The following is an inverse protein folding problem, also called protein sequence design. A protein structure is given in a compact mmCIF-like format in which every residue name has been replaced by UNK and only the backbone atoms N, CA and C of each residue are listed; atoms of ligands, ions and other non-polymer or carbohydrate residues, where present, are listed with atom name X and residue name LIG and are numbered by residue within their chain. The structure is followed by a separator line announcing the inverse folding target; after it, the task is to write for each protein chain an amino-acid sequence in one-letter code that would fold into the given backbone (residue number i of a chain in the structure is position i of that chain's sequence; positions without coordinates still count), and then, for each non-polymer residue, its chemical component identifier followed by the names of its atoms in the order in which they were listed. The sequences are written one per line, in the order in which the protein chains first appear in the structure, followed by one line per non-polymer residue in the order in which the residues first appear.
data_IF_703440570782
#
_entry.id   IF_703440570782
#
_cell.length_a   1.000
_cell.length_b   1.000
_cell.length_c   1.000
_cell.angle_alpha   90.00
_cell.angle_beta   90.00
_cell.angle_gamma   90.00
#
_symmetry.space_group_name_H-M   'P 1'
#
loop_
_entity.id
_entity.type
_entity.pdbx_description
1 polymer ?
#
# COMPACT_ATOMS: atom_id res chain seq x y z
N UNK A 1 43.40 -36.35 35.11
CA UNK A 1 42.09 -36.41 34.34
C UNK A 1 41.29 -34.84 34.66
N UNK A 2 41.88 -34.28 35.28
CA UNK A 2 40.87 -33.07 35.29
C UNK A 2 40.70 -32.14 34.13
N UNK A 3 41.88 -31.86 33.12
CA UNK A 3 42.41 -31.38 32.16
C UNK A 3 41.48 -31.62 30.77
N UNK A 4 41.13 -32.72 30.24
CA UNK A 4 40.25 -32.96 29.44
C UNK A 4 39.15 -32.60 29.48
N UNK A 5 38.43 -32.34 30.56
CA UNK A 5 37.30 -32.24 31.18
C UNK A 5 36.89 -30.44 30.75
N UNK A 6 37.68 -29.54 30.89
CA UNK A 6 37.82 -28.25 30.66
C UNK A 6 37.77 -27.93 29.11
N UNK A 7 38.22 -28.85 28.01
CA UNK A 7 38.72 -28.95 26.84
C UNK A 7 36.81 -29.16 26.20
N UNK A 8 36.47 -30.06 26.25
CA UNK A 8 35.06 -30.49 26.02
C UNK A 8 34.31 -29.79 26.39
N UNK A 9 34.42 -28.80 27.79
CA UNK A 9 33.66 -28.01 28.20
C UNK A 9 33.56 -26.76 27.27
N UNK A 10 34.71 -26.16 26.93
CA UNK A 10 35.07 -24.82 26.24
C UNK A 10 34.25 -25.51 24.50
N UNK A 11 34.60 -26.54 24.40
CA UNK A 11 33.96 -26.78 22.57
C UNK A 11 32.44 -26.43 23.11
N UNK A 12 31.51 -27.16 24.16
CA UNK A 12 30.13 -27.35 24.20
C UNK A 12 29.74 -26.02 24.15
N UNK A 13 30.84 -24.87 25.22
CA UNK A 13 30.34 -22.89 25.39
C UNK A 13 30.13 -22.55 23.86
N UNK A 14 31.17 -23.22 22.75
CA UNK A 14 30.96 -22.17 21.38
C UNK A 14 30.18 -22.91 20.48
N UNK A 15 29.94 -23.98 20.95
CA UNK A 15 28.67 -24.54 20.03
C UNK A 15 27.15 -24.14 20.66
N UNK A 16 27.21 -23.93 21.93
CA UNK A 16 26.07 -23.43 22.13
C UNK A 16 26.20 -21.75 22.31
N UNK A 17 26.72 -21.23 21.99
CA UNK A 17 26.57 -19.81 21.77
C UNK A 17 26.36 -19.61 20.16
N UNK A 18 26.86 -20.27 19.12
CA UNK A 18 26.44 -20.68 17.96
C UNK A 18 24.72 -20.80 17.61
N UNK A 19 24.50 -21.61 18.34
CA UNK A 19 22.96 -22.10 18.49
C UNK A 19 21.95 -21.09 19.17
N UNK A 20 22.56 -20.19 20.04
CA UNK A 20 21.83 -19.14 20.59
C UNK A 20 21.70 -17.73 19.50
N UNK A 21 23.09 -17.58 18.35
CA UNK A 21 23.14 -16.94 17.57
C UNK A 21 21.66 -17.14 16.80
N UNK A 22 22.01 -18.17 16.16
CA UNK A 22 20.83 -18.55 15.43
C UNK A 22 19.36 -18.44 15.86
N UNK A 23 19.38 -18.96 16.83
CA UNK A 23 18.06 -18.72 17.98
C UNK A 23 17.05 -17.17 17.46
N UNK A 24 18.49 -16.17 18.39
CA UNK A 24 18.15 -14.58 18.14
C UNK A 24 18.22 -14.40 16.27
N UNK A 25 18.80 -14.35 15.78
CA UNK A 25 18.74 -14.19 14.35
C UNK A 25 17.11 -14.65 13.90
N UNK A 26 16.65 -15.96 14.26
CA UNK A 26 15.06 -16.13 14.05
C UNK A 26 14.03 -15.41 14.06
N UNK A 27 14.15 -14.91 15.90
CA UNK A 27 13.52 -14.71 16.39
C UNK A 27 13.46 -12.65 15.97
N UNK A 28 14.49 -12.66 15.14
CA UNK A 28 14.82 -11.09 14.63
C UNK A 28 13.88 -11.08 13.63
N UNK A 29 14.11 -11.72 12.44
CA UNK A 29 13.70 -12.17 11.28
C UNK A 29 11.89 -12.51 11.48
N UNK A 30 11.51 -13.37 12.42
CA UNK A 30 9.93 -13.07 12.85
C UNK A 30 9.41 -11.94 13.11
N UNK A 31 10.05 -11.02 13.68
CA UNK A 31 9.41 -9.86 14.87
C UNK A 31 9.63 -8.85 13.32
N UNK A 32 10.43 -8.74 12.38
CA UNK A 32 10.72 -8.11 10.70
C UNK A 32 9.43 -7.96 10.18
N UNK A 33 9.15 -9.58 9.71
CA UNK A 33 8.42 -10.09 9.06
C UNK A 33 7.15 -9.66 9.24
N UNK A 34 6.63 -9.87 10.57
CA UNK A 34 5.61 -9.48 11.34
C UNK A 34 4.56 -8.01 11.43
N UNK A 35 6.18 -7.06 11.94
CA UNK A 35 6.44 -5.45 11.90
C UNK A 35 5.89 -4.90 10.11
N UNK A 36 6.27 -5.58 9.13
CA UNK A 36 6.31 -5.18 7.81
C UNK A 36 4.85 -5.47 7.82
N UNK A 37 4.20 -6.58 7.94
CA UNK A 37 3.03 -7.23 7.57
C UNK A 37 1.91 -6.55 8.07
N UNK A 38 2.06 -5.61 9.85
CA UNK A 38 1.07 -4.63 9.95
C UNK A 38 1.66 -3.79 9.69
N UNK A 39 2.48 -3.31 9.27
CA UNK A 39 2.71 -1.63 8.29
C UNK A 39 2.27 -1.89 7.55
N UNK A 40 1.94 -2.76 6.12
CA UNK A 40 1.27 -2.61 5.07
C UNK A 40 -0.21 -2.46 5.48
N UNK A 41 -0.68 -3.64 6.02
CA UNK A 41 -2.09 -3.58 6.90
C UNK A 41 -2.85 -2.26 6.63
N UNK A 42 -1.81 -1.95 8.00
CA UNK A 42 -2.36 -0.31 8.10
C UNK A 42 -2.58 0.64 7.41
N UNK A 43 -1.17 0.69 5.71
CA UNK A 43 -1.27 1.33 4.99
C UNK A 43 -2.08 1.20 4.09
N UNK A 44 -2.75 0.42 3.95
CA UNK A 44 -3.42 -0.52 3.00
C UNK A 44 -4.71 0.39 3.87
N UNK A 45 -5.26 0.03 4.65
CA UNK A 45 -6.32 0.53 5.45
C UNK A 45 -6.34 2.07 5.21
N UNK A 46 -5.45 2.70 5.90
CA UNK A 46 -5.40 4.36 5.58
C UNK A 46 -5.28 4.75 3.94
N UNK A 47 -5.26 3.73 3.16
CA UNK A 47 -5.03 4.52 1.76
C UNK A 47 -5.94 4.10 1.25
N UNK A 48 -7.02 3.00 1.41
CA UNK A 48 -8.45 2.67 1.07
C UNK A 48 -9.17 3.99 1.37
N UNK A 49 -9.23 4.28 2.74
CA UNK A 49 -10.24 5.14 3.96
C UNK A 49 -9.69 6.58 3.25
N UNK A 50 -8.63 6.88 2.49
CA UNK A 50 -7.94 8.54 1.53
C UNK A 50 -9.00 8.16 0.56
N UNK A 51 -8.76 7.31 -0.50
CA UNK A 51 -9.73 6.69 -1.38
C UNK A 51 -10.92 7.21 -1.49
N UNK A 52 -11.91 6.70 -0.37
CA UNK A 52 -13.24 6.74 -0.11
C UNK A 52 -13.54 8.47 0.05
N UNK A 53 -12.69 8.56 0.80
CA UNK A 53 -12.42 10.21 1.06
C UNK A 53 -12.55 11.14 0.20
N UNK A 54 -11.79 10.86 -0.78
CA UNK A 54 -11.71 11.55 -2.09
C UNK A 54 -13.07 11.25 -3.47
N UNK A 55 -13.56 10.21 -3.09
CA UNK A 55 -14.86 9.62 -3.77
C UNK A 55 -15.78 10.63 -3.33
N UNK A 56 -16.15 10.83 -2.01
CA UNK A 56 -16.91 11.45 -1.15
C UNK A 56 -16.80 13.02 -1.60
N UNK A 57 -15.60 13.40 -1.59
CA UNK A 57 -15.50 14.88 -1.53
C UNK A 57 -15.69 15.36 -3.02
N UNK A 58 -15.13 14.36 -4.25
CA UNK A 58 -15.40 14.77 -5.75
C UNK A 58 -17.73 14.28 -5.77
N UNK A 59 -17.89 13.80 -5.12
CA UNK A 59 -19.51 13.81 -5.20
C UNK A 59 -20.16 14.90 -4.38
N UNK A 60 -19.37 15.26 -3.47
CA UNK A 60 -19.97 16.23 -2.64
C UNK A 60 -19.83 17.93 -3.80
N UNK A 61 -18.53 17.82 -4.66
CA UNK A 61 -18.29 19.03 -5.49
C UNK A 61 -19.27 18.69 -6.94
N UNK A 62 -19.46 17.58 -7.05
CA UNK A 62 -20.62 17.48 -8.15
C UNK A 62 -21.56 18.08 -8.09
N UNK A 63 -22.17 17.20 -6.39
CA UNK A 63 -23.79 17.90 -6.01
C UNK A 63 -24.05 19.43 -6.08
N UNK A 64 -22.40 19.84 -5.43
CA UNK A 64 -22.69 21.80 -5.19
C UNK A 64 -22.61 22.12 -6.43
N UNK A 65 -22.13 21.88 -7.41
CA UNK A 65 -22.02 22.27 -8.94
C UNK A 65 -23.67 21.89 -9.15
N UNK A 66 -24.06 21.06 -9.32
CA UNK A 66 -25.43 21.02 -9.83
C UNK A 66 -26.40 21.66 -8.88
N UNK A 67 -26.42 21.37 -7.94
CA UNK A 67 -27.36 22.51 -7.07
C UNK A 67 -27.30 23.77 -7.25
N UNK A 68 -25.69 24.45 -7.35
CA UNK A 68 -25.53 25.67 -7.87
C UNK A 68 -25.95 26.00 -9.28
N UNK A 69 -25.73 25.26 -10.23
CA UNK A 69 -26.78 25.31 -11.53
C UNK A 69 -27.95 25.23 -11.72
N UNK A 70 -28.63 24.25 -10.57
CA UNK A 70 -30.44 24.29 -10.62
C UNK A 70 -30.55 25.63 -10.21
N UNK A 71 -30.35 26.46 -9.15
CA UNK A 71 -30.24 27.31 -8.00
C UNK A 71 -30.35 28.61 -9.46
N UNK A 72 -28.84 28.61 -9.91
CA UNK A 72 -28.86 29.70 -10.66
C UNK A 72 -30.43 29.91 -11.97
N UNK A 73 -30.36 28.54 -12.55
CA UNK A 73 -31.44 28.40 -13.46
C UNK A 73 -33.04 28.78 -13.29
N UNK A 74 -33.20 28.27 -12.21
CA UNK A 74 -34.32 28.56 -11.58
C UNK A 74 -34.23 30.02 -10.95
N UNK A 75 -33.51 31.03 -10.54
CA UNK A 75 -33.41 32.56 -10.36
C UNK A 75 -33.64 33.23 -11.88
N UNK A 76 -32.76 32.74 -12.74
CA UNK A 76 -32.85 32.82 -14.25
C UNK A 76 -34.62 32.66 -14.80
N UNK A 77 -35.44 31.63 -14.45
CA UNK A 77 -36.58 31.09 -14.64
C UNK A 77 -37.63 32.77 -14.01
N UNK A 78 -37.42 33.03 -12.82
CA UNK A 78 -37.81 33.80 -11.83
C UNK A 78 -38.03 35.08 -12.41
N UNK A 79 -36.90 35.52 -13.06
CA UNK A 79 -36.51 37.11 -13.85
C UNK A 79 -37.61 36.99 -14.94
N UNK A 80 -37.45 35.56 -15.96
CA UNK A 80 -37.96 35.79 -16.80
C UNK A 80 -39.67 36.22 -16.47
N UNK A 81 -40.16 35.51 -15.62
CA UNK A 81 -41.40 35.87 -15.02
C UNK A 81 -41.76 36.87 -14.50
N UNK A 82 -40.87 37.63 -13.92
CA UNK A 82 -40.69 38.77 -13.27
C UNK A 82 -40.57 40.01 -14.46
N UNK A 83 -40.53 39.98 -15.73
CA UNK A 83 -40.06 40.46 -16.94
C UNK A 83 -41.41 40.58 -17.45
N UNK A 84 -41.47 38.86 -17.57
CA UNK A 84 -43.43 39.03 -18.31
C UNK A 84 -44.49 39.88 -17.56
N UNK A 85 -44.10 39.61 -16.49
CA UNK A 85 -45.47 40.22 -15.54
C UNK A 85 -45.27 42.13 -15.73
N UNK A 86 -43.84 42.13 -15.70
CA UNK A 86 -43.36 43.97 -15.63
C UNK A 86 -44.51 44.26 -17.14
N UNK A 87 -44.38 43.49 -18.12
CA UNK A 87 -44.55 44.43 -19.34
C UNK A 87 -45.26 42.53 -20.20
N UNK A 88 -46.43 42.51 -20.28
CA UNK A 88 -47.15 41.21 -21.00
C UNK A 88 -46.33 41.02 -22.67
N UNK A 89 -46.28 42.36 -22.94
CA UNK A 89 -45.60 42.22 -24.80
C UNK A 89 -44.60 41.68 -25.04
N UNK A 90 -43.66 41.49 -23.76
CA UNK A 90 -42.66 40.68 -23.83
C UNK A 90 -42.51 39.38 -24.09
N UNK A 91 -43.72 38.89 -24.61
CA UNK A 91 -43.74 37.28 -24.61
C UNK A 91 -43.80 37.21 -26.28
N UNK A 92 -42.74 37.61 -26.61
CA UNK A 92 -42.60 37.19 -28.16
C UNK A 92 -40.74 36.16 -28.54
N UNK A 93 -40.79 35.78 -29.05
CA UNK A 93 -39.78 35.00 -29.77
C UNK A 93 -38.00 35.64 -29.74
N UNK A 94 -38.06 37.18 -29.73
CA UNK A 94 -36.91 37.70 -30.28
C UNK A 94 -36.52 38.04 -28.74
N UNK A 95 -37.43 38.15 -27.30
CA UNK A 95 -36.86 38.45 -26.46
C UNK A 95 -36.56 37.22 -25.71
N UNK A 96 -37.61 35.44 -25.63
CA UNK A 96 -36.37 34.38 -25.28
C UNK A 96 -35.12 34.74 -26.17
N UNK A 97 -35.15 35.15 -27.43
CA UNK A 97 -34.12 34.59 -27.73
C UNK A 97 -32.74 35.31 -27.48
N UNK A 98 -32.56 37.12 -27.44
CA UNK A 98 -32.02 37.39 -26.81
C UNK A 98 -31.64 37.55 -25.39
N UNK A 99 -32.56 36.94 -24.59
CA UNK A 99 -32.57 36.78 -22.98
C UNK A 99 -31.63 35.23 -23.13
N UNK A 100 -32.47 34.16 -23.73
CA UNK A 100 -31.32 32.89 -23.22
C UNK A 100 -30.34 32.95 -24.16
N UNK A 101 -29.84 33.82 -24.96
CA UNK A 101 -28.15 33.74 -25.52
C UNK A 101 -27.34 34.35 -24.78
N UNK A 102 -28.06 35.57 -24.13
CA UNK A 102 -27.12 36.18 -22.96
C UNK A 102 -26.95 35.43 -21.70
N UNK A 103 -27.87 34.87 -21.34
CA UNK A 103 -27.89 33.92 -20.08
C UNK A 103 -27.36 32.80 -20.14
N UNK A 104 -26.74 32.67 -21.35
CA UNK A 104 -26.25 31.13 -21.94
C UNK A 104 -27.03 29.82 -21.72
N UNK A 105 -28.29 30.00 -21.62
CA UNK A 105 -29.30 28.68 -21.62
C UNK A 105 -29.40 28.26 -22.86
N UNK A 106 -30.09 26.75 -22.80
CA UNK A 106 -30.60 26.08 -23.92
C UNK A 106 -32.06 26.54 -24.46
N UNK A 107 -32.76 26.71 -23.43
CA UNK A 107 -34.05 27.19 -23.83
C UNK A 107 -34.64 27.61 -22.75
N UNK A 108 -36.36 28.63 -23.63
CA UNK A 108 -37.36 28.59 -22.50
C UNK A 108 -38.52 28.45 -23.35
N UNK A 109 -39.54 28.28 -22.26
CA UNK A 109 -40.93 27.20 -22.79
C UNK A 109 -41.39 28.18 -21.91
N UNK A 110 -42.38 29.45 -22.97
CA UNK A 110 -43.53 29.67 -21.81
C UNK A 110 -45.17 28.87 -21.79
N UNK A 111 -45.55 28.58 -21.00
CA UNK A 111 -46.60 27.78 -21.26
C UNK A 111 -47.97 28.51 -20.26
N UNK A 112 -48.77 28.23 -20.82
CA UNK A 112 -50.60 28.77 -20.59
C UNK A 112 -51.09 27.77 -19.04
N UNK A 113 -52.43 27.94 -18.77
CA UNK A 113 -53.19 26.75 -18.30
C UNK A 113 -52.89 25.82 -18.31
N UNK A 114 -53.41 25.24 -19.53
CA UNK A 114 -53.51 24.10 -19.89
C UNK A 114 -52.64 23.22 -20.69
N UNK A 115 -51.32 24.33 -20.20
CA UNK A 115 -49.49 23.74 -20.68
C UNK A 115 -49.03 23.26 -21.72
N UNK A 116 -49.80 24.47 -22.61
CA UNK A 116 -49.61 24.73 -24.20
C UNK A 116 -48.67 25.67 -24.50
N UNK A 117 -47.58 25.60 -25.49
CA UNK A 117 -46.83 26.14 -25.22
C UNK A 117 -47.22 28.01 -25.84
N UNK A 118 -47.26 29.02 -25.54
CA UNK A 118 -47.91 30.49 -25.97
C UNK A 118 -46.53 30.94 -26.64
N UNK A 119 -45.36 30.84 -26.26
CA UNK A 119 -44.15 31.36 -26.85
C UNK A 119 -42.76 30.61 -26.29
N UNK A 120 -42.02 30.62 -27.38
CA UNK A 120 -40.59 29.65 -27.36
C UNK A 120 -39.82 29.91 -27.86
N UNK A 121 -38.43 29.44 -27.57
CA UNK A 121 -37.32 29.51 -28.03
C UNK A 121 -36.03 28.58 -27.40
N UNK A 122 -35.13 27.91 -28.28
CA UNK A 122 -34.39 27.02 -27.93
C UNK A 122 -33.38 26.91 -29.65
N UNK A 123 -32.17 27.13 -28.32
CA UNK A 123 -30.50 27.12 -29.18
C UNK A 123 -30.02 25.76 -29.48
N UNK A 124 -30.53 24.63 -28.55
CA UNK A 124 -30.49 23.60 -29.01
C UNK A 124 -30.87 22.40 -29.56
N UNK A 125 -32.77 22.98 -30.29
CA UNK A 125 -33.92 22.46 -31.74
C UNK A 125 -34.43 21.63 -30.33
N UNK A 126 -34.89 21.51 -29.49
CA UNK A 126 -34.73 21.05 -28.00
C UNK A 126 -36.48 22.10 -28.06
N UNK A 127 -37.41 21.99 -28.68
CA UNK A 127 -38.81 22.40 -28.51
C UNK A 127 -39.55 21.99 -27.59
N UNK A 128 -40.80 22.77 -27.39
CA UNK A 128 -42.25 21.74 -26.51
C UNK A 128 -42.09 20.27 -26.63
N UNK A 129 -42.48 20.05 -27.77
CA UNK A 129 -42.64 18.44 -28.50
C UNK A 129 -41.32 17.50 -27.03
N UNK A 130 -40.39 18.08 -27.65
CA UNK A 130 -39.31 17.08 -26.95
C UNK A 130 -39.55 16.98 -25.07
N UNK A 131 -40.27 18.10 -24.50
CA UNK A 131 -39.98 17.88 -23.09
C UNK A 131 -41.87 17.88 -22.76
N UNK A 132 -42.79 17.57 -23.85
CA UNK A 132 -44.11 17.63 -23.48
C UNK A 132 -44.52 16.24 -22.73
N UNK A 133 -44.16 15.22 -22.55
CA UNK A 133 -44.12 14.12 -21.26
C UNK A 133 -43.56 14.66 -19.83
N UNK A 134 -42.67 15.77 -19.49
CA UNK A 134 -42.10 15.95 -18.56
C UNK A 134 -43.19 17.14 -18.24
N UNK A 135 -43.39 18.08 -18.83
CA UNK A 135 -44.14 19.22 -19.23
C UNK A 135 -45.56 18.50 -18.15
N UNK A 136 -46.34 17.64 -18.87
CA UNK A 136 -47.50 17.43 -18.35
C UNK A 136 -47.46 16.76 -17.20
N UNK A 137 -46.38 16.24 -16.70
CA UNK A 137 -45.99 15.58 -15.64
C UNK A 137 -46.70 15.92 -14.18
N UNK A 138 -47.44 15.59 -13.50
CA UNK A 138 -48.03 16.13 -11.99
C UNK A 138 -47.13 17.35 -11.39
N UNK A 139 -45.94 16.96 -11.43
CA UNK A 139 -44.53 17.78 -10.44
C UNK A 139 -45.03 19.30 -11.15
N UNK A 140 -45.14 19.14 -12.53
CA UNK A 140 -44.99 20.66 -13.07
C UNK A 140 -46.37 21.24 -13.23
N UNK A 141 -47.51 20.10 -13.94
CA UNK A 141 -48.84 20.60 -13.88
C UNK A 141 -49.35 21.49 -12.67
N UNK A 142 -48.75 20.94 -11.39
CA UNK A 142 -49.34 21.51 -10.31
C UNK A 142 -48.70 22.53 -9.87
N UNK A 143 -48.43 23.24 -10.27
CA UNK A 143 -47.24 24.81 -10.10
C UNK A 143 -48.23 25.83 -10.40
N UNK A 144 -49.06 25.32 -11.62
CA UNK A 144 -50.24 26.42 -12.03
C UNK A 144 -50.92 27.30 -10.37
N UNK A 145 -51.16 25.65 -10.06
CA UNK A 145 -52.12 25.79 -8.66
C UNK A 145 -51.62 26.57 -7.56
N UNK A 146 -50.28 26.74 -7.71
CA UNK A 146 -49.64 26.77 -6.35
C UNK A 146 -47.90 27.54 -6.42
N UNK A 147 -48.31 29.06 -6.69
CA UNK A 147 -47.69 30.25 -7.14
C UNK A 147 -46.07 30.08 -6.43
N UNK A 148 -45.89 29.50 -5.26
CA UNK A 148 -44.48 29.59 -4.85
C UNK A 148 -43.92 28.34 -5.41
N UNK A 149 -44.52 27.44 -6.05
CA UNK A 149 -43.99 25.88 -6.30
C UNK A 149 -42.80 26.01 -7.49
N UNK A 150 -41.52 25.51 -7.27
CA UNK A 150 -40.79 25.80 -8.15
C UNK A 150 -40.49 24.27 -8.38
N UNK A 151 -40.38 23.96 -9.58
CA UNK A 151 -39.40 22.71 -9.86
C UNK A 151 -38.13 23.02 -10.29
N UNK A 152 -37.43 22.09 -9.90
CA UNK A 152 -35.73 22.33 -10.59
C UNK A 152 -35.04 20.92 -10.53
N UNK A 153 -34.69 20.42 -11.42
CA UNK A 153 -34.23 19.11 -11.92
C UNK A 153 -33.10 18.81 -12.82
N UNK A 154 -32.34 17.74 -12.44
CA UNK A 154 -30.94 17.48 -13.66
C UNK A 154 -31.68 15.78 -14.27
N UNK A 155 -31.78 16.01 -15.27
CA UNK A 155 -32.18 15.33 -15.99
C UNK A 155 -31.41 14.44 -17.56
N UNK A 156 -31.27 13.25 -17.46
CA UNK A 156 -30.58 13.11 -18.81
C UNK A 156 -31.43 12.49 -19.97
N UNK A 157 -31.81 13.16 -21.19
CA UNK A 157 -32.56 13.03 -22.61
C UNK A 157 -30.87 12.42 -23.74
N UNK A 158 -31.43 11.79 -24.34
CA UNK A 158 -30.16 11.81 -25.98
C UNK A 158 -28.90 11.53 -25.17
N UNK A 159 -28.67 11.05 -24.26
CA UNK A 159 -27.64 10.83 -23.90
C UNK A 159 -26.66 12.09 -23.12
N UNK A 160 -27.17 13.36 -23.08
CA UNK A 160 -26.89 14.62 -22.79
C UNK A 160 -27.82 14.80 -21.45
N UNK A 161 -27.09 15.69 -20.91
CA UNK A 161 -27.51 15.96 -19.13
C UNK A 161 -28.10 17.77 -19.50
N UNK A 162 -29.25 17.81 -18.71
CA UNK A 162 -30.05 18.98 -18.69
C UNK A 162 -30.77 19.35 -17.41
N UNK A 163 -30.14 20.95 -17.14
CA UNK A 163 -30.54 21.05 -15.88
C UNK A 163 -32.11 21.29 -16.13
N UNK A 164 -33.84 21.82 -15.48
CA UNK A 164 -34.74 22.08 -16.06
C UNK A 164 -34.69 22.79 -14.50
N UNK A 165 -35.82 24.32 -14.90
CA UNK A 165 -36.37 24.68 -13.79
C UNK A 165 -37.72 25.23 -14.56
N UNK A 166 -38.81 24.89 -13.73
CA UNK A 166 -40.08 25.57 -13.88
C UNK A 166 -40.72 26.06 -12.91
N UNK A 167 -41.51 26.96 -13.02
CA UNK A 167 -42.14 27.96 -12.21
C UNK A 167 -43.69 28.72 -12.27
N UNK A 168 -44.31 28.98 -11.88
CA UNK A 168 -45.75 29.35 -11.91
C UNK A 168 -45.67 31.00 -12.33
N UNK A 169 -45.95 31.80 -13.57
CA UNK A 169 -46.00 32.96 -14.20
C UNK A 169 -47.31 33.48 -12.78
N UNK A 170 -46.45 34.92 -13.20
CA UNK A 170 -47.44 35.61 -11.83
C UNK A 170 -48.31 36.74 -12.36
N UNK A 171 -48.13 36.81 -14.20
CA UNK A 171 -48.64 37.75 -15.27
C UNK A 171 -50.69 36.93 -15.08
N UNK A 172 -50.11 35.87 -15.39
CA UNK A 172 -51.32 34.95 -15.42
C UNK A 172 -51.23 33.48 -15.86
N UNK A 173 -52.38 33.00 -15.70
CA UNK A 173 -51.94 31.13 -15.26
C UNK A 173 -51.29 30.30 -15.88
N UNK A 174 -50.38 29.76 -15.27
CA UNK A 174 -49.21 29.19 -16.57
C UNK A 174 -47.98 29.29 -15.92
N UNK A 175 -47.12 28.67 -16.78
CA UNK A 175 -45.56 28.19 -16.28
C UNK A 175 -44.35 28.36 -17.10
N UNK A 176 -43.71 29.41 -16.66
CA UNK A 176 -42.19 29.64 -17.35
C UNK A 176 -41.11 28.15 -17.43
N UNK A 177 -40.96 27.52 -18.05
CA UNK A 177 -40.23 26.34 -18.22
C UNK A 177 -38.62 26.70 -18.42
N UNK A 178 -37.93 26.69 -18.16
CA UNK A 178 -36.13 27.01 -18.87
C UNK A 178 -35.32 25.86 -18.64
N UNK A 179 -34.93 25.51 -19.88
CA UNK A 179 -33.76 24.25 -19.25
C UNK A 179 -32.13 24.82 -19.80
N UNK A 180 -31.05 24.24 -19.24
CA UNK A 180 -29.86 24.74 -19.61
C UNK A 180 -29.10 23.09 -20.02
N UNK A 181 -28.41 23.33 -21.34
CA UNK A 181 -27.42 22.07 -21.63
C UNK A 181 -26.68 21.74 -20.41
N UNK A 182 -26.03 20.86 -20.11
CA UNK A 182 -24.63 20.54 -18.73
C UNK A 182 -24.05 19.93 -20.05
N UNK A 183 -22.77 20.38 -20.38
CA UNK A 183 -21.54 19.71 -20.98
C UNK A 183 -21.17 18.64 -20.43
N UNK A 184 -20.83 17.17 -20.83
CA UNK A 184 -20.27 16.22 -20.00
C UNK A 184 -18.81 16.20 -20.32
N UNK A 185 -18.19 17.62 -20.19
CA UNK A 185 -16.62 17.66 -20.84
C UNK A 185 -16.39 18.44 -19.66
N UNK A 186 -17.52 19.44 -19.03
CA UNK A 186 -17.36 20.03 -17.52
C UNK A 186 -17.06 18.92 -16.94
N UNK A 187 -18.04 17.80 -16.75
CA UNK A 187 -17.79 16.40 -15.67
C UNK A 187 -16.58 16.11 -15.74
N UNK A 188 -16.04 15.83 -16.92
CA UNK A 188 -14.81 14.97 -17.49
C UNK A 188 -13.67 16.38 -16.90
N UNK A 189 -13.81 17.72 -17.00
CA UNK A 189 -12.76 18.33 -16.29
C UNK A 189 -12.55 18.53 -14.61
N UNK A 190 -14.06 17.98 -14.14
CA UNK A 190 -14.16 17.41 -13.01
C UNK A 190 -12.86 16.22 -12.51
N UNK A 191 -13.53 15.22 -13.67
CA UNK A 191 -12.85 14.33 -13.56
C UNK A 191 -11.19 14.40 -13.79
N UNK A 192 -10.67 14.98 -14.41
CA UNK A 192 -9.40 16.11 -14.34
C UNK A 192 -8.80 16.54 -12.89
N UNK A 193 -9.53 17.02 -12.22
CA UNK A 193 -9.53 16.87 -11.15
C UNK A 193 -9.26 16.26 -10.16
N UNK A 194 -10.04 15.17 -9.92
CA UNK A 194 -9.87 13.68 -9.11
C UNK A 194 -8.33 13.09 -10.15
N UNK A 195 -8.14 12.75 -11.25
CA UNK A 195 -6.51 12.47 -11.90
C UNK A 195 -5.34 13.47 -10.94
N UNK A 196 -5.97 14.87 -10.88
CA UNK A 196 -5.02 15.92 -10.65
C UNK A 196 -4.46 15.56 -9.12
N UNK A 197 -4.77 15.15 -8.39
CA UNK A 197 -5.26 15.19 -6.63
C UNK A 197 -4.75 13.77 -6.24
N UNK A 198 -4.49 12.98 -7.10
CA UNK A 198 -4.18 11.37 -7.06
C UNK A 198 -2.49 11.74 -7.76
N UNK A 199 -2.63 12.22 -8.68
CA UNK A 199 -1.16 11.89 -9.52
C UNK A 199 -0.53 12.76 -8.64
N UNK A 200 -0.76 13.59 -7.45
CA UNK A 200 0.44 13.78 -6.83
C UNK A 200 0.60 13.34 -5.79
N UNK A 201 -0.36 12.21 -4.94
CA UNK A 201 -0.39 11.32 -3.83
C UNK A 201 0.94 10.54 -3.90
N UNK A 202 2.15 10.76 -3.37
CA UNK A 202 3.14 9.93 -3.44
C UNK A 202 2.88 8.81 -2.13
N UNK A 203 2.89 7.80 -2.80
CA UNK A 203 2.45 6.43 -1.52
C UNK A 203 3.90 5.89 -1.19
N UNK A 204 4.12 5.92 0.16
CA UNK A 204 4.89 4.79 0.59
C UNK A 204 5.04 3.76 -0.13
N UNK A 205 6.48 2.89 -0.19
CA UNK A 205 6.37 1.96 -0.67
C UNK A 205 6.30 1.87 -2.57
N UNK A 206 6.49 2.53 -2.56
CA UNK A 206 5.95 2.65 -4.59
C UNK A 206 4.66 1.84 -5.05
N UNK A 207 3.41 2.16 -4.36
CA UNK A 207 2.04 1.22 -4.40
C UNK A 207 1.53 1.99 -5.55
N UNK A 208 0.65 1.76 -6.19
CA UNK A 208 -0.54 1.84 -7.29
C UNK A 208 -1.83 1.89 -6.64
N UNK A 209 -2.37 3.03 -6.98
CA UNK A 209 -3.46 3.20 -6.75
C UNK A 209 -4.84 3.29 -7.61
N UNK A 210 -5.74 3.12 -7.66
CA UNK A 210 -6.63 3.16 -8.62
C UNK A 210 -7.86 3.10 -8.17
N UNK A 211 -8.94 4.61 -8.56
CA UNK A 211 -10.60 5.06 -8.96
C UNK A 211 -11.43 4.65 -9.96
N UNK A 212 -11.90 3.35 -10.28
CA UNK A 212 -12.03 3.38 -11.31
C UNK A 212 -13.82 3.20 -10.92
N UNK A 213 -14.75 3.11 -12.47
CA UNK A 213 -16.08 2.92 -12.24
C UNK A 213 -16.41 2.13 -13.46
N UNK A 214 -17.55 1.25 -13.38
CA UNK A 214 -17.53 -0.05 -14.45
C UNK A 214 -15.79 -0.24 -14.69
N UNK A 215 -15.33 0.09 -16.19
CA UNK A 215 -14.21 -0.20 -16.99
C UNK A 215 -13.22 0.78 -17.02
N UNK A 216 -13.74 2.39 -16.86
CA UNK A 216 -13.00 3.43 -17.26
C UNK A 216 -11.95 3.86 -15.89
N UNK A 217 -11.07 4.28 -15.81
CA UNK A 217 -10.42 4.31 -14.52
C UNK A 217 -10.35 6.36 -14.83
N UNK A 218 -10.92 6.52 -13.31
CA UNK A 218 -11.25 7.73 -13.18
C UNK A 218 -9.85 9.02 -12.15
N UNK A 219 -9.07 7.99 -11.53
CA UNK A 219 -7.91 8.34 -11.12
C UNK A 219 -6.74 7.22 -11.21
N UNK A 220 -5.70 8.04 -10.72
CA UNK A 220 -4.89 7.12 -10.53
C UNK A 220 -3.35 7.82 -10.01
N UNK A 221 -2.28 7.25 -9.36
CA UNK A 221 -1.19 7.81 -8.77
C UNK A 221 -0.29 7.68 -9.96
N UNK A 222 -0.47 6.81 -10.73
CA UNK A 222 0.56 6.30 -11.80
C UNK A 222 0.18 6.90 -13.65
N UNK A 223 0.85 8.18 -13.77
CA UNK A 223 0.43 8.41 -15.11
C UNK A 223 0.60 7.36 -16.64
N UNK A 224 1.50 6.19 -16.41
CA UNK A 224 1.44 5.07 -17.26
C UNK A 224 -0.24 4.80 -17.64
N UNK A 225 -1.23 4.76 -16.70
CA UNK A 225 -2.55 4.27 -16.45
C UNK A 225 -3.61 5.52 -17.11
N UNK A 226 -3.08 6.48 -16.99
CA UNK A 226 -4.41 7.15 -17.13
C UNK A 226 -5.11 7.37 -18.25
N UNK A 227 -5.14 6.59 -19.20
CA UNK A 227 -6.09 6.02 -20.15
C UNK A 227 -6.51 4.91 -20.78
N UNK A 228 -5.77 4.27 -19.35
CA UNK A 228 -6.22 2.40 -19.94
C UNK A 228 -7.86 2.35 -19.39
N UNK A 229 -7.88 1.45 -19.50
CA UNK A 229 -9.58 0.57 -19.58
C UNK A 229 -8.64 -0.60 -18.31
N UNK A 230 -9.60 -0.80 -17.18
CA UNK A 230 -9.56 -1.84 -15.67
C UNK A 230 -9.50 -3.19 -16.46
N UNK A 231 -9.91 -3.42 -17.66
CA UNK A 231 -9.64 -4.60 -18.22
C UNK A 231 -7.99 -5.29 -19.16
N UNK A 232 -7.53 -4.04 -19.35
CA UNK A 232 -5.74 -3.87 -19.99
C UNK A 232 -5.14 -4.19 -19.06
N UNK A 233 -5.57 -3.87 -17.61
CA UNK A 233 -4.41 -3.90 -16.35
C UNK A 233 -4.72 -5.12 -15.43
N UNK A 234 -3.65 -6.29 -16.04
CA UNK A 234 -3.62 -7.68 -15.51
C UNK A 234 -4.09 -7.42 -13.67
N UNK A 235 -3.07 -6.89 -13.00
CA UNK A 235 -2.76 -6.60 -11.52
C UNK A 235 -4.40 -6.16 -11.34
N UNK A 236 -5.32 -5.62 -12.08
CA UNK A 236 -6.56 -5.01 -11.84
C UNK A 236 -7.69 -6.43 -11.75
N UNK A 237 -7.32 -7.28 -12.91
CA UNK A 237 -8.06 -8.54 -13.03
C UNK A 237 -7.86 -8.84 -12.34
N UNK A 238 -6.54 -9.31 -11.75
CA UNK A 238 -6.17 -10.99 -10.77
C UNK A 238 -6.97 -9.94 -8.98
N UNK A 239 -7.20 -9.10 -8.97
CA UNK A 239 -7.91 -8.19 -7.48
C UNK A 239 -9.27 -8.63 -8.06
N UNK A 240 -10.03 -8.22 -9.03
CA UNK A 240 -10.99 -8.06 -9.19
C UNK A 240 -12.13 -9.90 -9.11
N UNK A 241 -11.14 -10.71 -9.24
CA UNK A 241 -11.21 -12.37 -8.84
C UNK A 241 -11.13 -12.46 -7.55
N UNK A 242 -10.75 -11.62 -6.73
CA UNK A 242 -10.81 -12.00 -5.72
C UNK A 242 -12.31 -11.53 -4.94
N UNK A 243 -12.70 -12.63 -4.08
CA UNK A 243 -13.90 -11.98 -3.84
C UNK A 243 -14.45 -11.07 -2.33
N UNK A 244 -13.04 -11.10 -1.54
CA UNK A 244 -13.08 -10.59 -0.19
C UNK A 244 -12.86 -9.01 -1.06
N UNK A 245 -13.56 -7.82 -0.52
CA UNK A 245 -13.58 -6.63 -0.38
C UNK A 245 -12.72 -5.85 0.80
N UNK A 246 -11.90 -5.09 0.57
CA UNK A 246 -11.76 -4.47 1.85
C UNK A 246 -10.85 -5.12 2.49
N UNK A 247 -9.94 -5.98 2.01
CA UNK A 247 -9.12 -6.79 2.43
C UNK A 247 -7.87 -7.27 2.05
N UNK A 248 -6.37 -6.94 2.51
CA UNK A 248 -5.39 -6.89 1.90
C UNK A 248 -4.92 -8.59 1.09
N UNK A 249 -4.50 -8.71 0.33
CA UNK A 249 -4.29 -10.31 0.04
C UNK A 249 -2.85 -10.26 -0.67
N UNK A 250 -2.37 -11.24 -1.24
CA UNK A 250 -1.19 -11.61 -1.64
C UNK A 250 -1.58 -12.29 -2.60
N UNK A 251 -0.45 -11.72 -3.95
CA UNK A 251 -0.82 -12.17 -4.93
C UNK A 251 0.21 -12.32 -6.14
N UNK A 252 -0.31 -12.73 -7.60
CA UNK A 252 1.47 -12.83 -8.46
C UNK A 252 0.26 -12.24 -9.52
N UNK A 253 0.95 -11.75 -10.44
CA UNK A 253 0.45 -11.08 -11.73
C UNK A 253 1.48 -10.84 -12.69
N UNK A 254 1.54 -11.15 -13.71
CA UNK A 254 2.87 -11.23 -14.61
C UNK A 254 4.05 -11.44 -14.22
N UNK A 255 4.08 -12.43 -13.26
CA UNK A 255 5.54 -13.34 -12.74
C UNK A 255 6.06 -12.43 -11.64
N UNK A 256 5.22 -11.34 -11.33
CA UNK A 256 5.56 -10.46 -10.11
C UNK A 256 4.53 -10.89 -9.11
N UNK A 257 5.23 -10.60 -7.57
CA UNK A 257 4.43 -10.64 -6.39
C UNK A 257 4.07 -9.45 -5.92
N UNK A 258 2.50 -8.95 -5.83
CA UNK A 258 2.30 -7.87 -4.82
C UNK A 258 0.98 -8.45 -3.64
N UNK A 259 1.16 -7.39 -3.07
CA UNK A 259 0.01 -7.54 -1.93
C UNK A 259 -0.55 -5.86 -2.08
N UNK A 260 -1.94 -6.48 -2.25
CA UNK A 260 -3.09 -5.10 -2.35
C UNK A 260 -4.61 -5.83 -2.11
N UNK A 261 -5.71 -5.06 -2.42
CA UNK A 261 -6.87 -5.55 -2.41
C UNK A 261 -7.64 -4.15 -3.12
N UNK A 262 -9.09 -4.73 -3.42
CA UNK A 262 -10.14 -4.27 -3.73
C UNK A 262 -10.97 -3.47 -2.69
N UNK A 263 -11.68 -2.32 -2.65
CA UNK A 263 -12.56 -1.84 -1.92
C UNK A 263 -13.70 -1.08 -3.29
N UNK A 264 -14.81 -0.84 -2.40
CA UNK A 264 -16.31 -0.20 -3.28
C UNK A 264 -16.72 1.18 -2.14
N UNK A 265 -16.64 1.57 -2.99
CA UNK A 265 -17.65 3.61 -2.87
C UNK A 265 -18.59 3.84 -3.44
N UNK A 266 -20.06 3.70 -2.78
CA UNK A 266 -20.98 3.28 -3.96
C UNK A 266 -20.48 2.91 -5.49
N UNK A 267 -20.67 3.86 -6.39
CA UNK A 267 -20.23 3.54 -7.72
C UNK A 267 -19.07 2.81 -8.39
N UNK A 268 -17.99 3.43 -7.63
CA UNK A 268 -16.82 3.44 -7.78
C UNK A 268 -16.07 2.17 -7.05
N UNK A 269 -14.92 1.42 -7.73
CA UNK A 269 -14.52 0.43 -7.54
C UNK A 269 -12.81 1.10 -7.24
N UNK A 270 -12.52 0.94 -5.89
CA UNK A 270 -11.10 1.21 -5.47
C UNK A 270 -9.95 0.27 -5.57
N UNK A 271 -9.11 0.55 -5.92
CA UNK A 271 -7.43 -0.49 -6.48
C UNK A 271 -6.59 0.32 -5.65
N UNK A 272 -6.40 -0.51 -5.03
CA UNK A 272 -4.19 -0.18 -4.33
C UNK A 272 -3.66 -1.69 -4.31
N UNK A 273 -2.18 -1.28 -4.83
CA UNK A 273 -1.45 -3.03 -4.75
C UNK A 273 0.02 -1.81 -4.26
N UNK A 274 0.85 -2.79 -4.01
CA UNK A 274 2.18 -2.30 -3.75
C UNK A 274 3.22 -3.68 -4.05
N UNK A 275 4.38 -3.53 -4.68
CA UNK A 275 5.37 -4.39 -5.33
C UNK A 275 5.57 -5.43 -3.80
N UNK A 276 5.60 -6.46 -3.72
CA UNK A 276 5.87 -7.21 -2.60
C UNK A 276 7.33 -6.82 -2.07
N UNK A 277 8.41 -6.62 -3.13
CA UNK A 277 9.91 -6.30 -2.70
C UNK A 277 9.95 -5.19 -2.66
N UNK A 278 8.97 -4.27 -2.50
CA UNK A 278 9.02 -2.99 -1.41
C UNK A 278 8.48 -3.54 0.15
N UNK A 279 7.83 -3.65 0.34
CA UNK A 279 7.35 -3.96 0.80
C UNK A 279 7.38 -4.93 2.25
N UNK A 280 8.71 -5.62 1.60
CA UNK A 280 9.61 -5.87 2.61
C UNK A 280 11.16 -5.81 2.30
N UNK A 281 11.52 -4.68 2.23
CA UNK A 281 12.69 -3.87 1.97
C UNK A 281 13.24 -3.90 3.24
N UNK A 282 12.64 -3.54 4.35
CA UNK A 282 13.10 -3.49 5.54
C UNK A 282 13.80 -4.60 6.28
N UNK A 283 13.02 -5.58 6.38
CA UNK A 283 12.73 -7.23 6.33
C UNK A 283 14.48 -7.49 5.72
N UNK A 284 14.57 -7.42 4.43
CA UNK A 284 15.39 -7.98 3.93
C UNK A 284 16.99 -7.02 4.10
N UNK A 285 16.90 -6.01 4.70
CA UNK A 285 17.78 -5.07 5.36
C UNK A 285 18.64 -5.39 6.70
N UNK A 286 17.23 -5.90 7.44
CA UNK A 286 17.38 -6.31 8.14
C UNK A 286 18.16 -7.65 8.64
N UNK A 287 17.72 -8.80 8.02
CA UNK A 287 18.27 -9.99 7.51
C UNK A 287 19.77 -9.92 7.36
N UNK A 288 19.91 -8.94 6.40
CA UNK A 288 21.57 -8.75 5.72
C UNK A 288 22.24 -8.53 6.85
N UNK A 289 22.08 -7.47 7.37
CA UNK A 289 22.62 -6.81 8.59
C UNK A 289 23.15 -8.27 9.82
N UNK A 290 21.71 -8.57 10.29
CA UNK A 290 21.93 -9.79 10.86
C UNK A 290 22.57 -10.81 10.59
N UNK A 291 22.83 -11.32 9.41
CA UNK A 291 23.96 -12.11 8.97
C UNK A 291 25.02 -11.89 8.83
N UNK A 292 25.34 -10.58 8.73
CA UNK A 292 26.75 -10.24 8.16
C UNK A 292 27.07 -10.02 10.11
N UNK A 293 26.66 -9.54 10.75
CA UNK A 293 26.88 -9.63 12.52
C UNK A 293 27.00 -11.14 12.59
N UNK A 294 26.22 -11.97 12.61
CA UNK A 294 26.54 -12.90 12.95
C UNK A 294 27.76 -14.18 12.14
N UNK A 295 27.83 -13.58 11.15
CA UNK A 295 29.29 -13.96 10.57
C UNK A 295 30.35 -13.92 11.36
N UNK A 296 30.33 -12.28 11.19
CA UNK A 296 31.60 -11.60 12.49
C UNK A 296 31.90 -12.28 13.58
N UNK A 297 30.31 -12.72 14.41
CA UNK A 297 30.71 -13.21 15.59
C UNK A 297 31.34 -14.45 15.56
N UNK A 298 31.10 -14.95 14.78
CA UNK A 298 31.29 -16.60 14.03
C UNK A 298 32.64 -16.24 13.90
N UNK A 299 33.27 -15.55 13.27
CA UNK A 299 34.82 -15.42 12.55
C UNK A 299 35.94 -14.99 14.02
N UNK A 300 35.04 -13.94 14.87
CA UNK A 300 35.75 -13.48 15.29
C UNK A 300 35.97 -14.90 16.62
N UNK A 301 34.89 -15.82 17.01
CA UNK A 301 35.03 -16.83 17.77
C UNK A 301 35.71 -18.27 17.84
N UNK A 302 36.07 -18.21 15.65
CA UNK A 302 36.83 -19.34 15.13
C UNK A 302 38.35 -18.81 15.39
N UNK A 303 38.82 -17.44 15.42
CA UNK A 303 39.76 -17.06 15.82
C UNK A 303 40.46 -16.93 17.22
N UNK A 304 39.34 -17.04 18.51
CA UNK A 304 39.47 -17.19 19.15
C UNK A 304 39.66 -18.76 20.18
N UNK A 305 38.91 -19.32 19.11
CA UNK A 305 38.97 -20.79 19.49
C UNK A 305 40.62 -21.31 18.87
N UNK A 306 40.64 -21.02 17.59
CA UNK A 306 42.01 -21.30 17.08
C UNK A 306 43.34 -20.88 18.00
N UNK A 307 43.23 -19.46 18.56
CA UNK A 307 44.11 -18.82 19.64
C UNK A 307 44.32 -19.88 20.84
N UNK A 308 43.21 -20.17 21.38
CA UNK A 308 43.33 -20.74 22.46
C UNK A 308 43.88 -22.20 22.01
N UNK A 309 44.06 -22.31 21.09
CA UNK A 309 44.32 -24.13 20.64
C UNK A 309 45.89 -24.25 20.83
N UNK A 310 46.20 -23.32 20.06
CA UNK A 310 47.30 -22.99 19.57
C UNK A 310 47.98 -22.60 21.16
N UNK A 311 47.54 -22.11 21.87
CA UNK A 311 48.13 -22.37 23.30
C UNK A 311 48.25 -23.11 24.30
N UNK A 312 47.21 -24.09 23.95
CA UNK A 312 47.14 -24.85 24.61
C UNK A 312 48.51 -26.34 24.22
N UNK A 313 48.30 -26.07 23.08
CA UNK A 313 49.44 -27.14 21.99
C UNK A 313 50.86 -26.65 22.96
N UNK A 314 50.95 -25.29 22.76
CA UNK A 314 52.23 -24.82 23.19
C UNK A 314 52.61 -25.90 24.70
N UNK A 315 51.48 -25.16 25.54
CA UNK A 315 51.79 -25.94 26.87
C UNK A 315 51.63 -27.28 27.34
N UNK A 316 51.37 -28.18 26.13
CA UNK A 316 51.15 -29.97 26.07
C UNK A 316 52.41 -29.93 25.56
N UNK A 317 52.90 -29.38 24.57
CA UNK A 317 54.32 -29.56 24.15
C UNK A 317 55.81 -29.56 25.25
N UNK A 318 55.52 -27.82 25.87
CA UNK A 318 56.26 -28.03 27.01
C UNK A 318 56.12 -29.10 28.11
N UNK A 319 55.14 -29.60 28.20
CA UNK A 319 54.81 -30.63 29.44
C UNK A 319 55.93 -32.03 29.13
N UNK A 320 55.37 -31.97 27.44
CA UNK A 320 56.28 -33.40 27.36
C UNK A 320 57.57 -33.42 27.19
N UNK A 321 57.97 -31.79 26.66
CA UNK A 321 59.50 -31.70 26.88
C UNK A 321 59.98 -32.06 28.39
N UNK A 322 59.75 -31.82 29.09
CA UNK A 322 59.70 -31.79 30.92
C UNK A 322 59.85 -33.33 31.04
N UNK A 323 58.78 -34.13 30.70
CA UNK A 323 58.82 -35.52 31.10
C UNK A 323 59.22 -36.31 30.04
N UNK A 324 60.22 -35.65 28.99
CA UNK A 324 61.34 -36.41 28.00
C UNK A 324 62.49 -36.21 28.98
N UNK A 325 62.41 -35.02 29.35
CA UNK A 325 63.94 -34.83 30.22
C UNK A 325 63.70 -35.80 31.77
N UNK A 326 62.36 -35.41 32.26
CA UNK A 326 62.58 -36.57 33.39
C UNK A 326 62.96 -38.14 33.32
N UNK A 327 62.56 -39.09 32.28
CA UNK A 327 62.37 -40.09 31.78
C UNK A 327 63.97 -40.09 31.17
N UNK A 328 64.49 -39.35 30.79
CA UNK A 328 65.88 -39.53 30.41
C UNK A 328 67.02 -39.45 31.86
N UNK A 329 66.82 -38.51 32.04
CA UNK A 329 67.33 -38.46 34.02
C UNK A 329 67.22 -39.77 34.58
N UNK A 330 65.80 -39.86 34.88
CA UNK A 330 65.77 -41.84 35.18
C UNK A 330 66.16 -42.79 34.68
N UNK A 331 66.14 -43.12 33.09
CA UNK A 331 66.99 -44.18 32.81
C UNK A 331 68.91 -43.56 32.94
N UNK A 332 69.19 -42.81 32.82
CA UNK A 332 70.67 -42.29 33.35
C UNK A 332 70.98 -42.55 34.80
N UNK A 333 70.18 -42.68 35.62
CA UNK A 333 70.04 -42.66 36.91
C UNK A 333 70.04 -44.40 37.22
N UNK A 334 69.35 -45.38 36.29
CA UNK A 334 68.64 -46.38 36.47
C UNK A 334 70.27 -47.00 35.94
N UNK A 335 71.37 -46.29 34.71
CA UNK A 335 71.89 -46.81 34.35
C UNK A 335 73.12 -46.94 34.98
N UNK A 336 73.68 -45.79 35.99
CA UNK A 336 74.36 -45.53 37.07
C UNK A 336 74.58 -46.64 37.89
N UNK A 337 73.29 -46.40 38.72
CA UNK A 337 72.67 -47.65 39.55
C UNK A 337 73.32 -48.75 39.37
N UNK A 338 73.13 -49.53 38.31
CA UNK A 338 73.32 -50.63 37.41
C UNK A 338 74.64 -50.86 37.39
N UNK A 339 75.75 -49.99 36.73
CA UNK A 339 76.86 -49.97 37.02
C UNK A 339 77.68 -50.06 38.38
N UNK A 340 77.02 -48.97 39.44
CA UNK A 340 77.73 -49.43 40.40
C UNK A 340 77.27 -50.78 41.33
N UNK A 341 76.31 -51.18 40.97
CA UNK A 341 76.27 -52.90 41.29
C UNK A 341 76.89 -53.53 40.71
N UNK A 342 77.31 -53.14 39.63
CA UNK A 342 78.32 -54.64 38.92
C UNK A 342 79.41 -54.43 39.58
N UNK A 343 79.91 -52.97 39.91
CA UNK A 343 81.36 -52.70 40.98
C UNK A 343 81.10 -53.18 41.94
N UNK A 344 79.89 -52.93 42.64
CA UNK A 344 79.74 -53.80 44.14
C UNK A 344 80.16 -55.53 44.10
N UNK A 345 79.35 -55.78 42.89
CA UNK A 345 79.58 -57.36 42.24
C UNK A 345 80.81 -58.05 42.41
N UNK A 346 81.29 -57.46 41.60
CA UNK A 346 82.98 -57.77 41.74
C UNK A 346 83.85 -57.34 42.79
N UNK A 347 83.80 -56.26 43.31
CA UNK A 347 84.21 -56.21 44.23
C UNK A 347 84.16 -57.34 45.42
N UNK A 348 83.13 -57.81 45.42
CA UNK A 348 82.60 -58.44 46.32
C UNK A 348 83.24 -60.18 45.82
N UNK A 349 82.70 -60.23 44.48
CA UNK A 349 83.89 -61.19 44.10
C UNK A 349 85.09 -61.19 44.31
N UNK A 350 85.80 -60.30 44.41
CA UNK A 350 87.33 -60.52 44.05
C UNK A 350 87.87 -60.25 46.29
N UNK A 351 86.82 -60.02 47.04
CA UNK A 351 86.73 -60.19 48.32
C UNK A 351 86.84 -61.74 48.71
N UNK A 352 85.69 -62.37 48.03
CA UNK A 352 85.64 -63.70 48.37
C UNK A 352 86.85 -64.56 47.97
N UNK A 353 87.10 -64.17 46.84
CA UNK A 353 88.09 -65.40 46.39
C UNK A 353 89.79 -65.01 47.21
N UNK A 354 89.89 -63.38 47.67
CA UNK A 354 90.80 -63.18 48.15
C UNK A 354 90.45 -63.81 49.90
N UNK A 355 89.62 -63.94 50.36
CA UNK A 355 89.33 -64.77 51.42
C UNK A 355 89.57 -66.19 51.26
N UNK A 356 88.97 -67.11 50.12
CA UNK A 356 88.94 -68.04 50.13
C UNK A 356 90.86 -69.04 49.47
N UNK A 357 91.83 -67.41 48.79
CA UNK A 357 93.02 -67.90 48.82
C UNK A 357 93.59 -67.88 50.56
N UNK A 358 93.32 -66.28 51.56
CA UNK A 358 94.00 -66.68 52.60
C UNK A 358 93.48 -67.73 53.47
N UNK A 359 92.43 -68.24 53.27
CA UNK A 359 92.09 -69.64 54.05
C UNK A 359 92.59 -70.90 53.28
N UNK A 360 93.24 -71.28 52.91
CA UNK A 360 94.14 -72.11 52.07
C UNK A 360 95.47 -72.47 52.48
N UNK A 361 96.35 -71.48 52.93
CA UNK A 361 97.19 -71.56 53.29
C UNK A 361 97.47 -71.61 55.07
#
# INVERSE_FOLDING_TARGET
MKKSGQSKMKVQLYEGLLVVVIIVVIVVLILAVRSDKKNIEKTFDNTLTYLKSQCLSYDEVVQADKIKSLVRLTEQAVEVGADIHRDSELIDSVYLKNYTEAQRMAGIIILDEDMQPECQYSNVGLDYDAWKELIQDKKISEITKYSKKIYAERIQKNKKWYDLAAISRTDSPGVVFCYCYQDTDRLTDSYAAVNNLLAGYAMNMNGTLFIAADDKIYGTNDAQYENCQTTEIPVIQELRSIERSDNLVYFTSDGHRYCGGKGRYRDYNLYVYYPQKEVFAATRRTVLLALCISMLIWAAATVARNKSGRVHMRELNEQLKIIEAQQKKEVEYQLKLKQSMEEAVRANIAKTDFLRRMSHD
#
